data_IF_435167615113
#
_entry.id   IF_435167615113
#
_cell.length_a   1.000
_cell.length_b   1.000
_cell.length_c   1.000
_cell.angle_alpha   90.00
_cell.angle_beta   90.00
_cell.angle_gamma   90.00
#
_symmetry.space_group_name_H-M   'P 1'
#
loop_
_entity.id
_entity.type
_entity.pdbx_description
1 polymer ?
#
# COMPACT_ATOMS: atom_id res chain seq x y z
N UNK A 1 11.66 -14.51 16.32
CA UNK A 1 10.71 -13.37 15.44
C UNK A 1 11.29 -14.05 14.10
N UNK A 2 10.27 -13.46 13.01
CA UNK A 2 10.71 -13.86 12.02
C UNK A 2 10.83 -12.66 11.21
N UNK A 3 12.57 -12.64 10.20
CA UNK A 3 13.03 -11.50 10.10
C UNK A 3 12.02 -10.88 8.82
N UNK A 4 11.69 -9.38 9.49
CA UNK A 4 11.05 -8.51 8.44
C UNK A 4 11.35 -8.55 6.94
N UNK A 5 10.04 -8.52 6.46
CA UNK A 5 10.45 -8.17 4.75
C UNK A 5 11.14 -6.93 4.45
N UNK A 6 10.65 -6.18 4.88
CA UNK A 6 11.34 -4.64 5.08
C UNK A 6 11.58 -4.20 6.33
N UNK A 7 12.60 -3.38 6.13
CA UNK A 7 12.87 -2.70 7.65
C UNK A 7 12.95 -1.03 7.07
N UNK A 8 12.16 0.24 7.59
CA UNK A 8 13.35 1.59 7.80
C UNK A 8 14.05 1.32 9.08
N UNK A 9 14.87 1.69 9.54
CA UNK A 9 15.83 2.09 10.68
C UNK A 9 16.39 3.32 10.64
N UNK A 10 15.80 4.83 11.50
CA UNK A 10 15.92 5.91 11.67
C UNK A 10 15.92 6.46 9.90
N UNK A 11 14.74 6.72 9.29
CA UNK A 11 15.34 6.93 7.81
C UNK A 11 14.59 8.50 7.99
N UNK A 12 15.62 9.04 7.48
CA UNK A 12 15.64 10.80 7.11
C UNK A 12 15.50 11.05 5.80
N UNK A 13 15.02 11.60 5.22
CA UNK A 13 14.73 12.14 3.45
C UNK A 13 14.08 13.72 3.43
N UNK A 14 15.49 14.03 2.52
CA UNK A 14 15.40 15.82 2.31
C UNK A 14 15.28 16.00 0.19
N UNK A 15 14.65 16.60 0.63
CA UNK A 15 14.22 17.36 -0.57
C UNK A 15 14.86 18.97 -0.89
N UNK A 16 15.64 19.40 -1.71
CA UNK A 16 16.05 20.53 -1.87
C UNK A 16 16.41 21.10 -0.49
N UNK A 17 17.08 20.72 0.85
CA UNK A 17 17.36 20.79 1.93
C UNK A 17 16.03 20.66 2.66
N UNK A 18 14.87 20.53 2.37
CA UNK A 18 13.89 20.22 3.28
C UNK A 18 13.17 18.78 3.91
N UNK A 19 13.83 18.97 4.92
CA UNK A 19 13.19 17.33 5.56
C UNK A 19 11.83 17.09 5.49
N UNK A 20 11.25 16.21 4.63
CA UNK A 20 10.31 15.42 4.08
C UNK A 20 9.87 14.13 5.38
N UNK A 21 10.47 13.27 5.47
CA UNK A 21 10.83 12.12 6.44
C UNK A 21 11.79 12.30 7.62
N UNK A 22 11.45 11.96 8.60
CA UNK A 22 12.54 12.36 9.84
C UNK A 22 12.24 11.40 10.81
N UNK A 23 13.83 10.83 10.91
CA UNK A 23 14.07 9.27 11.81
C UNK A 23 12.84 7.93 11.59
N UNK A 24 12.38 7.83 10.90
CA UNK A 24 11.32 7.06 10.61
C UNK A 24 11.88 5.79 11.04
N UNK A 25 11.18 4.62 11.96
CA UNK A 25 11.67 3.59 11.95
C UNK A 25 10.05 2.72 11.40
N UNK A 26 10.16 1.49 10.90
CA UNK A 26 9.18 0.80 10.60
C UNK A 26 9.65 -0.40 9.93
N UNK A 27 9.15 -1.36 10.56
CA UNK A 27 9.23 -3.23 10.54
C UNK A 27 7.97 -3.31 9.81
N UNK A 28 8.18 -4.07 8.76
CA UNK A 28 7.03 -5.28 7.82
C UNK A 28 7.49 -6.68 8.32
N UNK A 29 6.83 -7.34 8.85
CA UNK A 29 6.85 -8.65 9.39
C UNK A 29 6.31 -9.49 7.78
N UNK A 30 6.62 -10.67 7.24
CA UNK A 30 6.24 -11.59 6.33
C UNK A 30 4.73 -11.33 6.90
N UNK A 31 3.44 -11.46 5.80
CA UNK A 31 2.07 -11.62 6.02
C UNK A 31 1.62 -10.59 6.39
N UNK A 32 1.79 -9.36 6.79
CA UNK A 32 1.49 -8.47 7.68
C UNK A 32 0.62 -7.54 6.55
N UNK A 33 -0.34 -6.95 7.32
CA UNK A 33 -1.31 -5.50 6.17
C UNK A 33 -0.91 -4.58 7.56
N UNK A 34 -0.22 -3.55 6.59
CA UNK A 34 0.12 -2.07 7.68
C UNK A 34 -0.24 -1.20 6.47
N UNK A 35 -1.38 -0.14 6.86
CA UNK A 35 -2.13 1.00 6.56
C UNK A 35 -1.16 2.64 6.92
N UNK A 36 -0.63 3.02 6.24
CA UNK A 36 -0.04 3.93 5.97
C UNK A 36 -0.67 5.36 6.06
N UNK A 37 -1.17 6.00 7.44
CA UNK A 37 -2.15 6.77 7.18
C UNK A 37 -1.12 8.48 7.63
N UNK A 38 -2.37 9.66 7.43
CA UNK A 38 -1.68 10.57 7.23
C UNK A 38 -2.15 11.80 7.02
N UNK A 39 -2.18 13.04 7.81
CA UNK A 39 -2.27 14.40 6.86
C UNK A 39 -1.64 14.66 5.09
N UNK A 40 -2.02 15.05 4.13
CA UNK A 40 -1.65 15.50 3.08
C UNK A 40 -0.34 16.10 3.32
N UNK A 41 1.12 16.01 2.52
CA UNK A 41 2.15 16.39 3.07
C UNK A 41 3.04 15.83 3.98
N UNK A 42 2.35 14.82 4.99
CA UNK A 42 3.01 13.80 6.08
C UNK A 42 4.44 12.95 5.68
N UNK A 43 4.41 13.10 4.44
CA UNK A 43 5.91 12.01 3.64
C UNK A 43 5.50 10.65 3.33
N UNK A 44 4.04 10.65 3.58
CA UNK A 44 3.89 8.61 3.46
C UNK A 44 4.49 8.43 1.68
N UNK A 45 4.08 8.71 0.57
CA UNK A 45 4.66 8.47 -0.46
C UNK A 45 5.76 8.73 -0.71
N UNK A 46 6.62 9.24 0.15
CA UNK A 46 8.13 9.29 -0.03
C UNK A 46 8.69 8.28 0.86
N UNK A 47 7.94 7.71 1.61
CA UNK A 47 8.17 6.34 2.79
C UNK A 47 8.46 5.14 1.69
N UNK A 48 7.15 5.60 0.79
CA UNK A 48 6.94 3.76 -0.50
C UNK A 48 8.44 4.33 -1.17
N UNK A 49 8.18 5.23 -1.90
CA UNK A 49 9.84 5.62 -2.43
C UNK A 49 11.18 5.46 -2.15
N UNK A 50 11.38 5.38 -0.97
CA UNK A 50 12.30 4.99 0.27
C UNK A 50 12.65 3.57 -0.36
N UNK A 51 11.29 3.04 -0.11
CA UNK A 51 11.07 1.62 0.45
C UNK A 51 11.67 1.25 -0.78
N UNK A 52 11.12 1.11 -2.24
CA UNK A 52 10.85 0.73 -3.20
C UNK A 52 12.88 1.04 -4.12
N UNK A 53 13.61 1.39 -3.23
CA UNK A 53 15.07 2.13 -3.49
C UNK A 53 14.67 3.24 -4.91
N UNK A 54 13.37 4.11 -4.49
CA UNK A 54 13.40 5.30 -6.00
C UNK A 54 14.05 6.63 -5.38
N UNK A 55 14.43 6.62 -4.09
CA UNK A 55 15.18 7.60 -3.08
C UNK A 55 15.87 7.20 -2.52
N UNK A 56 16.83 8.05 -2.31
CA UNK A 56 18.40 7.67 -1.30
C UNK A 56 18.05 8.60 -0.16
N UNK A 57 17.98 8.07 1.26
CA UNK A 57 17.98 8.50 2.66
C UNK A 57 19.31 9.45 2.97
N UNK A 58 18.93 10.58 3.60
CA UNK A 58 20.08 11.00 3.60
C UNK A 58 20.82 10.96 5.44
N UNK A 59 20.09 9.87 6.51
CA UNK A 59 19.93 9.41 7.10
C UNK A 59 19.30 7.98 7.08
N UNK A 60 19.84 7.27 8.24
CA UNK A 60 19.21 6.08 8.51
C UNK A 60 19.97 4.77 6.91
N UNK A 61 18.98 3.89 7.36
CA UNK A 61 19.06 2.73 6.23
C UNK A 61 17.62 1.73 6.03
N UNK A 62 17.93 1.03 4.90
CA UNK A 62 16.93 0.06 4.45
C UNK A 62 17.10 -0.79 4.39
N UNK A 63 16.45 -2.19 4.85
CA UNK A 63 16.10 -3.68 4.59
C UNK A 63 15.43 -4.22 3.40
N UNK A 64 15.69 -5.11 2.14
CA UNK A 64 14.29 -5.69 1.97
C UNK A 64 14.60 -7.21 2.24
N UNK A 65 14.27 -7.78 2.99
CA UNK A 65 14.91 -9.14 3.35
C UNK A 65 15.87 -9.39 3.95
N UNK A 66 16.57 -8.79 5.19
CA UNK A 66 17.47 -8.26 5.72
C UNK A 66 18.38 -7.70 5.06
N UNK A 67 18.67 -7.46 3.75
CA UNK A 67 19.45 -7.26 2.56
C UNK A 67 19.09 -5.72 2.35
N UNK A 68 20.77 -5.01 2.74
CA UNK A 68 20.56 -3.42 2.57
C UNK A 68 20.30 -2.89 1.32
N UNK A 69 19.14 -1.89 0.87
CA UNK A 69 18.60 -1.85 -0.17
C UNK A 69 19.62 -0.99 -0.97
N UNK A 70 20.63 -0.48 -0.69
CA UNK A 70 21.95 0.28 -1.59
C UNK A 70 22.86 -0.44 -1.95
N UNK A 71 22.75 -2.05 -1.71
CA UNK A 71 23.75 -2.61 -2.21
C UNK A 71 22.42 -3.65 -3.50
N UNK A 72 21.53 -3.19 -3.41
CA UNK A 72 20.57 -4.33 -4.43
C UNK A 72 20.67 -4.00 -5.81
N UNK A 73 20.96 -4.45 -6.51
CA UNK A 73 20.42 -3.62 -8.13
C UNK A 73 18.67 -3.86 -7.99
N UNK A 74 18.81 -2.84 -9.02
CA UNK A 74 17.13 -2.49 -9.71
C UNK A 74 16.11 -4.42 -9.70
N UNK A 75 16.35 -5.66 -10.02
CA UNK A 75 15.79 -6.22 -10.36
C UNK A 75 15.44 -7.14 -9.13
N UNK A 76 16.78 -7.03 -8.45
CA UNK A 76 16.80 -8.08 -6.72
C UNK A 76 15.65 -7.05 -5.79
N UNK A 77 15.71 -5.93 -6.32
CA UNK A 77 14.30 -5.18 -4.70
C UNK A 77 13.18 -5.81 -5.52
N UNK A 78 12.86 -5.60 -7.28
CA UNK A 78 11.64 -5.83 -7.61
C UNK A 78 10.95 -6.99 -7.32
N UNK A 79 12.15 -8.19 -7.20
CA UNK A 79 11.81 -9.77 -6.50
C UNK A 79 11.06 -9.42 -5.27
N UNK A 80 11.49 -8.63 -4.47
CA UNK A 80 11.04 -8.55 -3.05
C UNK A 80 9.86 -7.24 -2.59
N UNK A 81 9.84 -6.84 -3.81
CA UNK A 81 8.93 -5.78 -3.72
C UNK A 81 8.41 -5.48 -4.95
N UNK A 82 6.92 -5.28 -4.97
CA UNK A 82 6.00 -4.68 -6.10
C UNK A 82 6.08 -3.74 -5.64
N UNK A 83 5.62 -2.54 -6.34
CA UNK A 83 4.84 -0.95 -6.18
C UNK A 83 3.83 -0.71 -6.62
N UNK A 84 2.75 -0.14 -6.40
CA UNK A 84 1.83 0.32 -7.07
C UNK A 84 1.69 1.91 -7.08
N UNK A 85 2.13 2.67 -8.02
CA UNK A 85 1.91 4.00 -7.68
C UNK A 85 0.33 4.56 -7.57
N UNK A 86 0.26 5.14 -6.93
CA UNK A 86 -0.95 6.09 -7.39
C UNK A 86 -1.63 6.77 -8.32
N UNK A 87 -0.82 7.39 -8.69
CA UNK A 87 -0.67 7.95 -10.45
C UNK A 87 0.08 7.30 -10.95
N UNK A 88 -0.02 6.44 -12.16
CA UNK A 88 1.11 6.20 -13.57
C UNK A 88 -0.01 6.67 -14.87
N UNK A 89 0.62 7.51 -15.50
CA UNK A 89 1.02 7.75 -16.81
C UNK A 89 1.43 6.86 -17.52
N UNK A 90 0.27 5.60 -18.34
CA UNK A 90 0.76 4.67 -19.60
C UNK A 90 0.67 5.62 -20.58
N UNK A 91 1.17 5.62 -21.69
CA UNK A 91 1.25 7.15 -22.52
C UNK A 91 1.20 6.57 -23.74
N UNK A 92 2.13 5.06 -23.76
CA UNK A 92 1.84 4.63 -25.18
C UNK A 92 1.11 3.05 -25.48
N UNK A 93 0.90 3.52 -27.03
CA UNK A 93 -0.64 2.39 -27.49
C UNK A 93 0.17 0.97 -26.74
N UNK A 94 -0.44 0.27 -25.82
CA UNK A 94 0.11 -0.83 -25.49
C UNK A 94 -1.18 -1.60 -24.77
N UNK A 95 -1.08 -3.05 -24.93
CA UNK A 95 -2.42 -3.97 -24.35
C UNK A 95 -2.47 -4.27 -22.92
N UNK A 96 -3.60 -4.35 -22.29
CA UNK A 96 -3.52 -4.59 -21.17
C UNK A 96 -2.39 -5.91 -20.73
N UNK A 97 -2.65 -7.01 -21.34
CA UNK A 97 -2.22 -8.00 -21.19
C UNK A 97 -0.23 -7.81 -21.32
N UNK A 98 -0.08 -7.09 -21.77
CA UNK A 98 1.29 -6.33 -22.38
C UNK A 98 2.17 -5.55 -21.26
N UNK A 99 1.38 -4.91 -20.93
CA UNK A 99 0.79 -4.21 -19.46
C UNK A 99 1.35 -4.70 -17.94
N UNK A 100 0.74 -5.72 -17.90
CA UNK A 100 0.57 -6.81 -16.81
C UNK A 100 1.65 -7.85 -16.92
N UNK A 101 2.34 -7.87 -18.13
CA UNK A 101 3.77 -8.81 -18.50
C UNK A 101 4.84 -8.02 -18.11
N UNK A 102 4.99 -6.88 -18.27
CA UNK A 102 5.96 -6.39 -17.55
C UNK A 102 6.48 -6.55 -16.03
N UNK A 103 5.51 -6.91 -15.68
CA UNK A 103 5.88 -7.38 -13.87
C UNK A 103 6.61 -8.56 -13.94
N UNK A 104 6.77 -9.23 -14.66
CA UNK A 104 7.67 -10.26 -15.21
C UNK A 104 9.29 -10.51 -15.44
N UNK A 105 9.32 -8.76 -15.96
CA UNK A 105 10.83 -8.82 -16.31
C UNK A 105 11.61 -9.01 -15.11
N UNK A 106 11.49 -8.19 -13.83
CA UNK A 106 12.75 -9.02 -12.77
C UNK A 106 12.82 -10.69 -13.01
N UNK A 107 11.90 -11.17 -13.16
CA UNK A 107 12.18 -13.04 -13.07
C UNK A 107 12.06 -13.55 -14.99
N UNK A 108 12.30 -12.87 -15.70
CA UNK A 108 12.54 -13.07 -16.81
C UNK A 108 14.21 -13.19 -17.36
N UNK A 109 14.52 -14.59 -17.91
CA UNK A 109 16.15 -14.72 -18.61
C UNK A 109 16.28 -13.70 -19.63
N UNK A 110 17.54 -12.83 -19.61
CA UNK A 110 17.81 -11.99 -20.70
C UNK A 110 17.98 -12.14 -21.67
N UNK A 111 18.20 -13.28 -21.79
CA UNK A 111 19.07 -13.78 -23.27
C UNK A 111 17.61 -14.98 -23.72
N UNK A 112 16.40 -15.10 -22.92
CA UNK A 112 15.80 -16.23 -23.72
C UNK A 112 14.34 -15.43 -23.82
N UNK A 113 14.15 -14.45 -23.01
CA UNK A 113 12.80 -13.65 -22.48
C UNK A 113 11.41 -13.82 -21.83
N UNK A 114 10.58 -13.83 -22.34
CA UNK A 114 9.13 -14.76 -21.23
C UNK A 114 9.22 -15.95 -21.67
N UNK A 115 9.17 -16.58 -20.24
CA UNK A 115 8.46 -18.46 -20.50
C UNK A 115 7.27 -18.31 -20.38
N UNK A 116 6.69 -20.02 -20.65
CA UNK A 116 5.31 -20.47 -20.37
C UNK A 116 5.25 -19.64 -18.34
N UNK A 117 5.94 -20.17 -17.39
CA UNK A 117 5.39 -19.48 -16.14
C UNK A 117 5.57 -18.44 -16.30
N UNK A 118 6.03 -17.43 -16.88
CA UNK A 118 5.80 -16.15 -17.12
C UNK A 118 4.43 -15.71 -17.41
N UNK A 119 3.98 -16.31 -18.72
CA UNK A 119 2.78 -16.09 -19.28
C UNK A 119 1.08 -16.56 -17.66
N UNK A 120 1.80 -17.63 -17.21
CA UNK A 120 1.01 -18.70 -16.62
C UNK A 120 0.54 -17.78 -15.45
N UNK A 121 1.72 -16.93 -15.12
CA UNK A 121 1.96 -15.72 -13.81
C UNK A 121 0.89 -14.40 -14.57
N UNK A 122 1.11 -14.10 -15.21
CA UNK A 122 0.19 -13.25 -15.81
C UNK A 122 -1.40 -13.16 -16.12
N UNK A 123 -1.28 -14.52 -16.30
CA UNK A 123 -3.09 -15.22 -16.73
C UNK A 123 -3.63 -15.24 -15.70
N UNK A 124 -2.96 -15.52 -14.22
CA UNK A 124 -3.60 -15.96 -12.86
C UNK A 124 -3.29 -14.61 -12.62
N UNK A 125 -2.90 -13.27 -12.75
CA UNK A 125 -2.95 -11.93 -12.36
C UNK A 125 -4.04 -11.29 -12.86
N UNK A 126 -4.10 -11.51 -14.02
CA UNK A 126 -5.56 -10.89 -15.15
C UNK A 126 -6.89 -11.30 -14.14
N UNK A 127 -7.02 -12.82 -13.89
CA UNK A 127 -7.85 -13.68 -13.31
C UNK A 127 -7.99 -12.61 -11.82
N UNK A 128 -7.01 -13.13 -11.03
CA UNK A 128 -7.17 -12.72 -9.97
C UNK A 128 -7.79 -10.99 -9.32
N UNK A 129 -7.19 -10.34 -10.24
CA UNK A 129 -7.78 -8.49 -10.07
C UNK A 129 -9.06 -8.84 -10.89
N UNK A 130 -9.27 -9.88 -11.96
CA UNK A 130 -10.54 -9.84 -12.32
C UNK A 130 -11.27 -8.67 -13.92
N UNK A 131 -9.71 -8.63 -14.53
CA UNK A 131 -9.77 -7.67 -15.12
C UNK A 131 -10.11 -8.53 -17.10
N UNK A 132 -10.10 -9.34 -16.66
CA UNK A 132 -10.08 -10.61 -18.09
C UNK A 132 -10.94 -9.56 -19.29
N UNK A 133 -12.05 -9.39 -18.93
CA UNK A 133 -12.29 -8.46 -20.14
C UNK A 133 -11.86 -6.73 -20.38
N UNK A 134 -11.17 -7.03 -20.03
CA UNK A 134 -9.93 -6.09 -20.55
C UNK A 134 -9.02 -6.13 -20.93
N UNK A 135 -8.77 -7.79 -21.75
CA UNK A 135 -7.81 -8.17 -22.40
C UNK A 135 -7.63 -7.82 -24.11
N UNK A 136 -6.61 -7.46 -24.15
CA UNK A 136 -6.79 -6.89 -25.74
C UNK A 136 -6.74 -5.25 -25.97
N UNK A 137 -7.39 -4.47 -25.15
CA UNK A 137 -7.65 -3.50 -25.24
C UNK A 137 -6.35 -2.42 -24.99
N UNK A 138 -6.59 -1.50 -25.62
CA UNK A 138 -5.28 -0.11 -25.57
C UNK A 138 -5.72 0.33 -24.12
N UNK A 139 -4.67 0.28 -23.05
CA UNK A 139 -4.84 1.05 -22.22
C UNK A 139 -4.55 2.36 -22.06
N UNK A 140 -5.05 3.13 -23.38
CA UNK A 140 -5.40 4.35 -22.85
C UNK A 140 -6.88 4.53 -23.00
N UNK A 141 -7.39 3.90 -23.39
CA UNK A 141 -8.69 4.00 -23.56
C UNK A 141 -9.74 3.33 -22.26
N UNK A 142 -8.73 2.62 -21.24
CA UNK A 142 -9.12 2.58 -20.21
C UNK A 142 -9.52 3.85 -19.39
N UNK A 143 -10.56 3.60 -18.51
CA UNK A 143 -11.08 4.48 -17.52
C UNK A 143 -9.51 4.93 -16.32
N UNK A 144 -9.57 5.95 -15.70
CA UNK A 144 -8.60 5.14 -14.81
C UNK A 144 -8.50 4.49 -13.20
N UNK A 145 -9.98 4.11 -13.50
CA UNK A 145 -10.25 2.98 -12.29
C UNK A 145 -9.98 1.58 -12.68
N UNK A 146 -9.96 1.74 -14.09
CA UNK A 146 -9.33 0.03 -15.08
C UNK A 146 -7.89 -0.03 -14.96
N UNK A 147 -7.28 1.29 -15.87
CA UNK A 147 -5.83 1.55 -15.13
C UNK A 147 -5.29 1.42 -13.79
N UNK A 148 -6.29 1.97 -12.95
CA UNK A 148 -5.36 1.40 -11.58
C UNK A 148 -5.52 -0.68 -11.81
N UNK A 149 -6.66 -0.98 -11.64
CA UNK A 149 -7.09 -2.38 -11.76
C UNK A 149 -5.22 -3.29 -12.28
N UNK A 150 -5.48 -2.72 -13.80
CA UNK A 150 -4.04 -3.23 -14.21
C UNK A 150 -2.88 -2.65 -13.82
N UNK A 151 -2.37 -1.73 -13.14
CA UNK A 151 -1.05 -1.56 -12.19
C UNK A 151 -1.22 -2.68 -11.06
N UNK A 152 -2.46 -2.90 -10.88
CA UNK A 152 -2.37 -3.87 -9.43
C UNK A 152 -2.27 -5.38 -9.70
N UNK A 153 -2.46 -5.64 -11.29
CA UNK A 153 -2.55 -6.85 -11.80
C UNK A 153 -0.87 -6.98 -12.39
N UNK A 154 -0.63 -5.71 -12.76
CA UNK A 154 1.19 -6.01 -13.24
C UNK A 154 1.90 -5.82 -11.42
N UNK A 155 1.38 -5.52 -10.45
CA UNK A 155 2.45 -5.86 -9.67
C UNK A 155 1.72 -7.38 -8.92
N UNK A 156 0.83 -7.94 -8.84
CA UNK A 156 0.61 -9.02 -8.55
C UNK A 156 1.28 -10.11 -9.55
N UNK A 157 1.26 -9.77 -11.28
CA UNK A 157 2.03 -10.40 -11.59
C UNK A 157 3.54 -10.95 -11.38
N UNK A 158 4.02 -9.58 -11.07
CA UNK A 158 5.58 -9.90 -10.10
C UNK A 158 5.84 -10.60 -8.95
N UNK A 159 4.70 -11.20 -8.38
CA UNK A 159 4.31 -12.36 -7.22
C UNK A 159 6.31 -11.53 -5.83
N UNK A 160 5.80 -10.63 -5.42
CA UNK A 160 6.74 -10.15 -4.46
C UNK A 160 6.40 -10.30 -3.65
N UNK A 161 6.90 -11.02 -2.38
CA UNK A 161 6.42 -11.06 -0.97
C UNK A 161 6.18 -10.04 -0.08
N UNK A 162 6.30 -8.61 -0.74
CA UNK A 162 5.66 -7.35 -0.48
C UNK A 162 5.40 -6.50 -1.35
N UNK A 163 3.76 -6.40 -1.37
CA UNK A 163 3.16 -5.14 -2.36
C UNK A 163 2.93 -4.05 -1.67
N UNK A 164 3.81 -3.05 -1.86
CA UNK A 164 3.29 -1.72 -1.53
C UNK A 164 2.27 -0.57 -2.77
N UNK A 165 1.64 -0.12 -1.67
CA UNK A 165 0.58 0.82 -3.12
C UNK A 165 0.47 1.96 -2.11
N UNK A 166 0.77 3.16 -3.25
CA UNK A 166 0.59 4.24 -2.97
C UNK A 166 -1.28 4.94 -3.37
N UNK A 167 -1.84 4.65 -2.56
CA UNK A 167 -3.06 5.43 -2.40
C UNK A 167 -4.79 4.89 -3.51
N UNK A 168 -4.06 3.33 -3.51
CA UNK A 168 -4.70 1.79 -4.46
C UNK A 168 -6.46 2.18 -4.72
N UNK A 169 -6.75 2.94 -3.84
CA UNK A 169 -8.46 3.66 -3.89
C UNK A 169 -9.32 5.09 -4.88
N UNK A 170 -7.97 6.02 -4.74
CA UNK A 170 -8.71 6.80 -5.66
C UNK A 170 -8.69 6.80 -6.73
N UNK A 171 -9.73 7.35 -7.43
CA UNK A 171 -10.45 7.62 -8.50
C UNK A 171 -11.34 6.20 -8.27
N UNK A 172 -11.74 5.45 -7.77
CA UNK A 172 -12.45 4.23 -7.64
C UNK A 172 -13.63 4.38 -7.06
N UNK A 173 -14.82 3.87 -7.54
CA UNK A 173 -16.25 4.00 -7.18
C UNK A 173 -16.20 2.73 -6.19
N UNK A 174 -17.09 2.63 -5.04
CA UNK A 174 -17.05 2.34 -3.99
C UNK A 174 -17.10 0.98 -3.98
N UNK A 175 -17.79 0.12 -5.22
CA UNK A 175 -17.72 -0.94 -5.36
C UNK A 175 -16.18 -1.50 -5.59
N UNK A 176 -15.22 -0.59 -6.71
CA UNK A 176 -14.16 -1.28 -6.76
C UNK A 176 -13.15 -1.14 -5.55
N UNK A 177 -13.21 -0.16 -4.90
CA UNK A 177 -12.61 0.32 -3.51
C UNK A 177 -12.17 -0.94 -3.01
N UNK A 178 -14.11 -1.39 -2.47
CA UNK A 178 -13.65 -2.88 -1.71
C UNK A 178 -13.34 -3.91 -2.44
N UNK A 179 -13.39 -4.13 -3.72
CA UNK A 179 -13.01 -5.45 -4.63
C UNK A 179 -11.61 -5.15 -4.31
N UNK A 180 -10.66 -4.09 -4.60
CA UNK A 180 -9.41 -3.94 -4.22
C UNK A 180 -8.73 -4.47 -3.01
N UNK A 181 -9.49 -3.86 -2.11
CA UNK A 181 -9.23 -4.51 -0.30
C UNK A 181 -9.53 -5.49 0.09
N UNK A 182 -10.17 -6.35 -0.65
CA UNK A 182 -10.54 -7.38 -1.09
C UNK A 182 -9.22 -8.49 -1.38
N UNK A 183 -9.40 -8.33 -2.79
CA UNK A 183 -8.38 -8.59 -3.52
C UNK A 183 -6.81 -9.10 -2.63
N UNK A 184 -6.42 -7.86 -1.67
CA UNK A 184 -5.14 -7.52 -1.19
C UNK A 184 -5.27 -8.20 0.12
N UNK A 185 -6.67 -8.46 0.59
CA UNK A 185 -6.58 -9.03 2.19
C UNK A 185 -6.90 -10.83 1.79
N UNK A 186 -7.42 -11.21 0.29
CA UNK A 186 -6.99 -12.55 0.13
C UNK A 186 -5.52 -12.83 -0.35
N UNK A 187 -4.96 -11.99 -0.74
CA UNK A 187 -3.57 -12.42 -1.27
C UNK A 187 -2.37 -12.64 -0.16
N UNK A 188 -2.69 -11.84 0.85
CA UNK A 188 -2.38 -11.70 1.99
C UNK A 188 -2.52 -13.09 2.93
N UNK A 189 -4.08 -13.44 3.10
CA UNK A 189 -4.38 -15.07 3.96
C UNK A 189 -3.67 -15.89 2.35
N UNK A 190 -4.04 -15.88 1.66
CA UNK A 190 -3.63 -17.37 0.68
C UNK A 190 -2.40 -17.54 0.69
N UNK A 191 -1.58 -16.71 0.04
CA UNK A 191 -0.24 -16.36 -0.48
C UNK A 191 0.95 -15.85 0.84
N UNK A 192 0.54 -15.18 2.06
CA UNK A 192 1.48 -14.81 3.00
C UNK A 192 2.15 -13.75 2.36
N UNK A 193 1.55 -12.68 1.42
CA UNK A 193 2.08 -11.82 0.93
C UNK A 193 1.98 -10.70 1.85
N UNK A 194 2.79 -9.62 2.23
CA UNK A 194 2.74 -8.61 3.63
C UNK A 194 2.37 -7.14 1.90
N UNK A 195 1.20 -6.61 3.24
CA UNK A 195 1.08 -5.23 2.48
C UNK A 195 1.15 -3.68 3.32
N UNK A 196 1.51 -2.97 2.41
CA UNK A 196 1.87 -1.43 2.88
C UNK A 196 1.18 -0.66 2.03
N UNK A 197 0.13 -0.54 2.69
CA UNK A 197 -1.18 0.70 1.35
C UNK A 197 -0.92 2.28 2.67
N UNK A 198 -0.87 2.95 1.83
CA UNK A 198 -1.25 4.58 1.99
C UNK A 198 -2.66 4.18 1.32
N UNK A 199 -3.15 4.97 2.58
CA UNK A 199 -4.82 5.14 2.42
C UNK A 199 -5.06 6.53 3.14
N UNK A 200 -6.24 7.03 2.39
CA UNK A 200 -6.83 8.46 3.24
C UNK A 200 -8.15 7.93 4.15
N UNK A 201 -8.72 7.24 3.65
CA UNK A 201 -10.11 6.68 4.33
C UNK A 201 -9.63 6.05 5.54
N UNK A 202 -9.69 6.62 6.86
CA UNK A 202 -9.48 5.56 7.73
C UNK A 202 -10.50 5.11 8.12
N UNK A 203 -11.91 4.50 8.02
CA UNK A 203 -12.59 3.70 7.68
C UNK A 203 -12.03 2.51 7.05
N UNK A 204 -12.06 2.40 5.62
CA UNK A 204 -11.51 1.58 5.15
C UNK A 204 -10.35 0.86 5.61
N UNK A 205 -9.31 1.93 5.64
CA UNK A 205 -7.95 1.40 6.87
C UNK A 205 -8.42 0.37 8.12
N UNK A 206 -8.64 1.04 8.94
CA UNK A 206 -9.68 0.32 9.99
C UNK A 206 -10.46 -1.24 9.70
N UNK A 207 -10.75 -1.35 8.99
CA UNK A 207 -11.67 -2.95 8.41
C UNK A 207 -10.70 -3.60 7.66
N UNK A 208 -9.81 -3.10 6.48
CA UNK A 208 -9.13 -3.92 6.25
C UNK A 208 -7.50 -4.64 6.33
N UNK A 209 -7.00 -3.21 7.36
CA UNK A 209 -5.77 -3.61 8.15
C UNK A 209 -6.01 -3.92 9.52
N UNK A 210 -4.87 -4.87 9.70
CA UNK A 210 -4.51 -4.89 10.78
C UNK A 210 -3.54 -4.12 12.09
N UNK A 211 -2.45 -3.31 11.31
CA UNK A 211 -2.15 -2.37 12.17
C UNK A 211 -2.29 -0.96 10.81
N UNK A 212 -2.01 0.25 11.85
CA UNK A 212 -1.72 1.15 11.56
C UNK A 212 -0.77 1.92 12.20
N UNK A 213 0.11 2.53 11.19
CA UNK A 213 0.94 3.71 11.32
C UNK A 213 0.70 5.19 11.00
N UNK A 214 0.48 6.32 11.65
CA UNK A 214 0.41 7.34 11.25
C UNK A 214 1.40 8.75 11.55
N UNK A 215 1.97 8.80 10.29
CA UNK A 215 2.59 10.02 10.04
C UNK A 215 1.91 11.55 10.10
N UNK A 216 2.94 11.53 10.56
CA UNK A 216 2.54 13.79 11.02
C UNK A 216 3.79 14.26 10.82
N UNK A 217 4.20 15.25 10.09
CA UNK A 217 4.96 16.11 10.09
C UNK A 217 6.18 15.55 9.78
N UNK A 218 6.49 14.24 9.10
CA UNK A 218 7.32 13.24 8.53
C UNK A 218 8.36 12.27 9.37
N UNK A 219 7.13 12.29 10.85
CA UNK A 219 7.47 11.38 11.50
C UNK A 219 6.65 10.38 12.20
N UNK A 220 6.42 9.24 12.89
CA UNK A 220 5.62 8.15 13.04
C UNK A 220 5.27 8.82 14.25
N UNK A 221 3.45 9.04 14.34
CA UNK A 221 3.61 9.73 15.35
C UNK A 221 2.57 8.30 16.74
N UNK A 222 2.32 7.70 15.52
CA UNK A 222 1.42 6.27 16.21
C UNK A 222 1.52 5.25 15.60
N UNK A 223 1.56 3.77 16.32
CA UNK A 223 1.92 2.77 15.28
C UNK A 223 0.95 1.38 16.10
N UNK A 224 0.35 0.69 15.40
CA UNK A 224 -0.32 -0.38 16.39
C UNK A 224 -1.76 -0.96 15.80
N UNK A 225 -2.34 -1.53 16.50
CA UNK A 225 -4.09 -1.95 15.84
C UNK A 225 -5.06 -0.70 15.87
N UNK A 226 -5.84 -1.00 15.01
CA UNK A 226 -6.91 0.36 14.80
C UNK A 226 -7.31 1.08 15.70
N UNK A 227 -8.10 0.18 16.59
CA UNK A 227 -8.35 0.55 17.61
C UNK A 227 -7.88 1.18 18.93
N UNK A 228 -6.19 0.84 18.89
CA UNK A 228 -5.01 1.86 19.54
C UNK A 228 -4.59 3.14 18.90
N UNK A 229 -4.79 2.90 17.50
CA UNK A 229 -4.48 4.31 16.97
C UNK A 229 -5.47 5.47 16.69
N UNK A 230 -6.81 5.03 16.54
CA UNK A 230 -7.89 5.66 15.85
C UNK A 230 -8.53 6.20 17.24
N UNK A 231 -7.95 7.19 18.16
CA UNK A 231 -8.68 7.27 19.20
C UNK A 231 -9.19 9.10 19.24
N UNK A 232 -10.17 9.20 19.56
CA UNK A 232 -10.86 10.80 19.36
C UNK A 232 -9.41 11.81 19.55
N UNK A 233 -8.69 11.68 20.73
CA UNK A 233 -7.83 12.82 20.77
C UNK A 233 -6.94 12.79 19.37
N UNK A 234 -6.37 11.60 19.13
CA UNK A 234 -5.40 11.56 18.00
C UNK A 234 -5.69 12.03 16.43
N UNK A 235 -7.66 11.20 16.20
CA UNK A 235 -7.98 12.05 15.01
C UNK A 235 -7.94 13.15 15.15
N UNK A 236 -8.58 13.96 16.53
CA UNK A 236 -8.57 15.19 15.74
C UNK A 236 -7.07 15.84 16.00
N UNK A 237 -6.15 15.48 16.71
CA UNK A 237 -4.97 16.21 16.70
C UNK A 237 -4.29 16.12 15.19
N UNK A 238 -4.50 14.85 14.41
CA UNK A 238 -3.84 14.72 13.40
C UNK A 238 -4.10 14.85 12.30
N UNK A 239 -5.60 14.74 11.98
CA UNK A 239 -6.52 15.16 10.53
C UNK A 239 -7.25 16.30 10.97
N UNK A 240 -7.75 17.01 12.46
CA UNK A 240 -8.36 18.02 12.56
C UNK A 240 -9.86 17.69 12.68
N UNK A 241 -10.40 16.19 12.70
CA UNK A 241 -11.87 16.08 12.52
C UNK A 241 -12.30 14.97 13.54
N UNK A 242 -13.41 15.21 13.62
CA UNK A 242 -14.01 14.49 15.15
C UNK A 242 -13.93 13.38 14.22
N UNK A 243 -13.85 12.03 15.50
CA UNK A 243 -14.35 10.28 15.11
C UNK A 243 -15.37 10.25 14.84
N UNK A 244 -16.59 10.69 15.53
CA UNK A 244 -17.37 10.65 15.41
C UNK A 244 -18.45 11.21 13.76
N UNK A 245 -17.37 11.69 12.91
CA UNK A 245 -17.70 12.21 11.41
C UNK A 245 -17.29 10.80 10.88
N UNK A 246 -16.12 9.69 10.92
CA UNK A 246 -15.95 8.88 10.50
C UNK A 246 -16.59 7.52 11.13
N UNK A 247 -17.62 7.62 12.06
CA UNK A 247 -18.67 6.61 12.10
C UNK A 247 -19.79 7.16 11.58
N UNK A 248 -20.14 6.17 10.90
CA UNK A 248 -21.30 6.21 10.04
C UNK A 248 -22.35 6.24 11.30
N UNK A 249 -24.14 6.45 10.95
CA UNK A 249 -24.79 6.87 11.76
C UNK A 249 -25.31 5.51 13.50
N UNK A 250 -24.66 4.53 12.93
CA UNK A 250 -24.50 3.46 13.32
C UNK A 250 -23.66 3.34 15.33
N UNK A 251 -22.62 3.86 14.53
CA UNK A 251 -21.93 4.27 15.63
C UNK A 251 -22.30 5.37 16.63
N UNK A 252 -23.16 6.39 16.09
CA UNK A 252 -23.38 7.47 17.23
C UNK A 252 -24.52 6.85 17.95
N UNK A 253 -25.31 6.10 17.49
CA UNK A 253 -26.31 5.40 18.44
C UNK A 253 -25.79 4.51 19.68
N UNK A 254 -24.56 3.56 19.15
CA UNK A 254 -23.84 2.99 20.56
C UNK A 254 -23.17 4.14 21.21
N UNK A 255 -22.66 5.23 20.96
CA UNK A 255 -22.03 5.74 21.79
C UNK A 255 -22.66 7.09 22.61
N UNK A 256 -24.14 7.49 22.05
CA UNK A 256 -25.63 7.85 22.99
C UNK A 256 -25.96 6.58 23.86
N UNK A 257 -26.10 5.46 23.32
CA UNK A 257 -26.65 4.41 24.39
C UNK A 257 -25.58 4.08 25.50
N UNK A 258 -24.41 4.39 25.55
CA UNK A 258 -23.01 4.51 26.77
C UNK A 258 -23.37 5.83 27.61
N UNK A 259 -23.76 6.76 26.71
CA UNK A 259 -23.64 7.80 28.08
C UNK A 259 -25.19 7.96 28.68
N UNK A 260 -25.97 7.36 27.91
CA UNK A 260 -27.06 7.07 28.42
C UNK A 260 -27.09 5.98 30.27
N UNK A 261 -26.68 4.65 29.86
CA UNK A 261 -26.27 3.83 30.88
C UNK A 261 -25.54 4.00 31.78
N UNK A 262 -24.44 5.05 32.14
CA UNK A 262 -23.68 5.84 32.92
C UNK A 262 -24.37 6.71 33.81
N UNK A 263 -25.68 7.21 33.83
CA UNK A 263 -26.44 8.26 34.42
C UNK A 263 -27.59 7.72 35.16
N UNK A 264 -27.42 7.00 35.44
CA UNK A 264 -28.99 6.21 36.02
C UNK A 264 -28.41 5.08 37.54
N UNK A 265 -26.60 5.20 37.86
CA UNK A 265 -26.45 4.98 38.95
C UNK A 265 -25.45 5.81 40.32
N UNK A 266 -26.82 6.46 40.48
CA UNK A 266 -26.07 7.70 42.13
C UNK A 266 -27.75 7.70 42.76
#
# INVERSE_FOLDING_TARGET
MSEPVAELAGVSVAYRGHLVVRGVDLAIAPGERVALVGPNGAGKSTVLRVLAGLVVPCDGHITLGGDPVACLGRAAIARRLAAVPGQAALPFATRVEEVVALGRLPHEDPFRGPGPADHAAVDLAIERVGIGALRGRDVRELSLGERQLVLIALAVAQAAPLLVLDEPTVHLDLRHQVAVMELLADLNRREGVAVLAVLHDLALAAHFFTRLVVLDGGRVVADGPPARVLTRERVRATFGVDLAMLAGPAAIDAAASELTAGTTGR
#
